data_IF_872641325905
#
_entry.id   IF_872641325905
#
_cell.length_a   1.000
_cell.length_b   1.000
_cell.length_c   1.000
_cell.angle_alpha   90.00
_cell.angle_beta   90.00
_cell.angle_gamma   90.00
#
_symmetry.space_group_name_H-M   'P 1'
#
loop_
_entity.id
_entity.type
_entity.pdbx_description
1 polymer ?
#
# COMPACT_ATOMS: atom_id res chain seq x y z
N UNK A 1 17.03 2.04 -14.47
CA UNK A 1 15.97 1.51 -13.07
C UNK A 1 14.20 1.74 -13.75
N UNK A 2 14.27 0.26 -12.88
CA UNK A 2 12.19 0.31 -13.99
C UNK A 2 12.26 0.97 -12.27
N UNK A 3 10.55 1.56 -12.96
CA UNK A 3 9.66 2.57 -12.15
C UNK A 3 9.12 1.73 -10.98
N UNK A 4 8.80 2.18 -9.66
CA UNK A 4 8.42 1.18 -8.68
C UNK A 4 6.89 1.52 -8.84
N UNK A 5 5.95 0.46 -8.58
CA UNK A 5 4.67 -0.22 -9.00
C UNK A 5 3.89 -0.01 -7.73
N UNK A 6 2.36 0.02 -7.59
CA UNK A 6 2.09 -0.74 -6.32
C UNK A 6 2.05 -2.27 -5.81
N UNK A 7 2.28 -2.56 -6.97
CA UNK A 7 3.18 -4.04 -6.82
C UNK A 7 3.78 -4.33 -5.44
N UNK A 8 4.91 -3.55 -6.24
CA UNK A 8 6.20 -3.14 -5.25
C UNK A 8 6.19 -2.87 -3.74
N UNK A 9 4.92 -1.87 -3.80
CA UNK A 9 4.62 -1.16 -2.50
C UNK A 9 3.77 -2.65 -1.88
N UNK A 10 3.04 -3.31 -2.42
CA UNK A 10 2.26 -4.75 -1.86
C UNK A 10 2.75 -5.22 -0.96
N UNK A 11 3.93 -5.79 -1.84
CA UNK A 11 4.70 -6.85 -1.59
C UNK A 11 5.52 -6.49 -0.89
N UNK A 12 6.09 -5.27 -0.54
CA UNK A 12 6.99 -4.67 0.84
C UNK A 12 6.39 -4.40 2.54
N UNK A 13 4.92 -3.97 2.08
CA UNK A 13 4.19 -3.51 3.27
C UNK A 13 3.10 -5.27 3.85
N UNK A 14 3.25 -6.13 2.62
CA UNK A 14 2.75 -7.36 3.20
C UNK A 14 1.36 -7.54 2.68
N UNK A 15 1.13 -6.66 1.76
CA UNK A 15 -0.69 -6.71 1.46
C UNK A 15 -1.15 -6.93 0.20
N UNK A 16 -1.88 -6.93 -0.30
CA UNK A 16 -2.79 -6.54 -1.80
C UNK A 16 -2.33 -5.34 -2.21
N UNK A 17 -2.41 -5.42 -3.86
CA UNK A 17 -2.31 -4.35 -4.81
C UNK A 17 -4.03 -3.36 -4.39
N UNK A 18 -5.20 -4.19 -3.87
CA UNK A 18 -6.15 -3.46 -3.52
C UNK A 18 -6.55 -3.40 -2.34
N UNK A 19 -5.70 -3.30 -1.35
CA UNK A 19 -5.48 -2.94 -0.25
C UNK A 19 -4.50 -1.42 -0.21
N UNK A 20 -3.46 -1.80 -0.94
CA UNK A 20 -2.74 -0.27 -1.78
C UNK A 20 -3.53 0.70 -1.94
N UNK A 21 -4.03 0.20 -3.27
CA UNK A 21 -5.33 1.31 -3.87
C UNK A 21 -6.46 2.05 -2.65
N UNK A 22 -6.95 1.23 -1.54
CA UNK A 22 -7.95 1.54 -1.05
C UNK A 22 -7.41 3.17 0.37
N UNK A 23 -6.13 2.43 0.54
CA UNK A 23 -4.89 3.19 1.06
C UNK A 23 -5.09 4.84 0.93
N UNK A 24 -4.29 4.61 -0.54
CA UNK A 24 -4.21 5.70 -1.21
C UNK A 24 -5.21 6.89 -1.77
N UNK A 25 -6.19 6.02 -2.56
CA UNK A 25 -8.06 6.27 -3.04
C UNK A 25 -8.68 6.76 -1.75
N UNK A 26 -8.92 6.02 -0.66
CA UNK A 26 -9.57 5.97 0.13
C UNK A 26 -10.85 5.10 -0.33
N UNK A 27 -10.68 3.73 -0.49
CA UNK A 27 -11.80 2.84 -0.85
C UNK A 27 -13.03 2.45 -0.31
N UNK A 28 -13.74 1.84 -0.45
CA UNK A 28 -14.65 1.72 -0.17
C UNK A 28 -14.86 0.64 1.33
N UNK A 29 -14.11 -0.27 1.30
CA UNK A 29 -13.48 -0.69 2.61
C UNK A 29 -12.56 -0.18 3.35
N UNK A 30 -13.12 0.13 4.67
CA UNK A 30 -12.11 0.50 6.03
C UNK A 30 -10.87 0.01 5.88
N UNK A 31 -9.37 0.06 5.82
CA UNK A 31 -8.38 -1.03 6.04
C UNK A 31 -7.87 -0.45 7.80
N UNK A 32 -7.48 -1.63 8.49
CA UNK A 32 -7.24 -1.70 9.30
C UNK A 32 -5.70 -0.60 9.80
N UNK A 33 -5.85 0.60 10.69
CA UNK A 33 -4.83 1.47 10.61
C UNK A 33 -3.54 0.59 10.88
N UNK A 34 -3.28 0.16 11.06
CA UNK A 34 -1.87 -1.00 11.67
C UNK A 34 -1.77 -1.59 10.21
N UNK A 35 -2.04 -1.91 9.42
CA UNK A 35 -2.27 -2.29 7.47
C UNK A 35 -1.97 -0.88 6.79
N UNK A 36 -2.82 0.29 7.09
CA UNK A 36 -2.50 1.09 6.38
C UNK A 36 -1.27 1.82 6.91
N UNK A 37 -1.00 2.28 7.89
CA UNK A 37 0.67 2.06 8.48
C UNK A 37 1.47 1.77 7.50
N UNK A 38 1.77 0.77 7.38
CA UNK A 38 2.66 -0.75 6.82
C UNK A 38 2.79 -0.21 5.35
N UNK A 39 1.24 0.12 4.96
CA UNK A 39 1.31 0.54 3.24
C UNK A 39 2.16 2.02 3.37
N UNK A 40 1.67 3.17 4.38
CA UNK A 40 2.36 4.25 4.24
C UNK A 40 3.74 4.16 4.50
N UNK A 41 4.41 3.18 5.23
CA UNK A 41 6.05 3.58 5.00
C UNK A 41 6.40 2.69 4.15
N UNK A 42 5.41 1.45 3.42
CA UNK A 42 6.47 0.71 2.19
C UNK A 42 6.01 1.66 1.21
N UNK A 43 5.29 3.04 0.68
CA UNK A 43 5.82 4.05 -0.16
C UNK A 43 6.33 4.99 0.06
N UNK A 44 6.81 5.40 1.67
CA UNK A 44 8.11 5.93 2.11
C UNK A 44 9.13 5.42 1.54
N UNK A 45 9.30 4.60 1.63
CA UNK A 45 10.84 3.47 1.46
C UNK A 45 10.86 3.16 -0.14
N UNK A 46 9.84 3.40 -0.81
CA UNK A 46 10.19 3.07 -1.98
C UNK A 46 10.02 4.39 -3.62
#
# INVERSE_FOLDING_TARGET
MAKVTRDDVARLAGTSTAVVSYVINNGPRPVAPATRERVLAAIKEL
#
